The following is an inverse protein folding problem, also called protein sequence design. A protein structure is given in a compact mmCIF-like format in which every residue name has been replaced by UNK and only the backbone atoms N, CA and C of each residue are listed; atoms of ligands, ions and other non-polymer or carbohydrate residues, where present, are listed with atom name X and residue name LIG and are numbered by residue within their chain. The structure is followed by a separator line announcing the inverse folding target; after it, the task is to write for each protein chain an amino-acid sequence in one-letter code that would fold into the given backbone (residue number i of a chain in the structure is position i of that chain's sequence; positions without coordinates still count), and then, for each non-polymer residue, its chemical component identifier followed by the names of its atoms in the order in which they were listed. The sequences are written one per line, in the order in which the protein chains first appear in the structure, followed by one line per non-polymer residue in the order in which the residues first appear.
data_IF_715982242946
#
_entry.id   IF_715982242946
#
_cell.length_a   1.000
_cell.length_b   1.000
_cell.length_c   1.000
_cell.angle_alpha   90.00
_cell.angle_beta   90.00
_cell.angle_gamma   90.00
#
_symmetry.space_group_name_H-M   'P 1'
#
loop_
_entity.id
_entity.type
_entity.pdbx_description
1 polymer ?
#
# COMPACT_ATOMS: atom_id res chain seq x y z
N UNK A 1 23.52 5.94 -14.91
CA UNK A 1 22.47 6.17 -13.80
C UNK A 1 21.00 4.99 -14.29
N UNK A 2 20.65 4.00 -14.01
CA UNK A 2 19.82 3.00 -14.08
C UNK A 2 18.36 3.97 -14.48
N UNK A 3 18.01 4.19 -15.47
CA UNK A 3 16.29 4.84 -16.00
C UNK A 3 15.61 3.91 -15.58
N UNK A 4 14.53 3.63 -14.31
CA UNK A 4 13.53 2.66 -14.63
C UNK A 4 12.40 2.90 -15.19
N UNK A 5 11.48 2.27 -16.22
CA UNK A 5 10.88 3.05 -17.15
C UNK A 5 9.67 3.17 -16.37
N UNK A 6 8.85 4.58 -16.31
CA UNK A 6 7.31 5.16 -15.52
C UNK A 6 7.97 5.78 -14.37
N UNK A 7 8.87 5.04 -13.46
CA UNK A 7 9.68 5.82 -12.77
C UNK A 7 10.30 7.28 -12.71
N UNK A 8 9.61 8.30 -11.81
CA UNK A 8 10.21 9.64 -12.27
C UNK A 8 11.43 10.14 -10.56
N UNK A 9 10.96 9.33 -9.69
CA UNK A 9 11.58 10.13 -8.36
C UNK A 9 11.27 9.05 -7.26
N UNK A 10 12.11 9.23 -6.26
CA UNK A 10 11.99 8.78 -4.78
C UNK A 10 11.68 9.70 -3.61
N UNK A 11 11.01 9.54 -3.24
CA UNK A 11 11.03 10.61 -1.79
C UNK A 11 10.74 9.71 -0.43
N UNK A 12 10.98 10.84 0.68
CA UNK A 12 10.89 9.98 2.08
C UNK A 12 9.85 11.22 2.51
N UNK A 13 9.08 10.50 3.95
CA UNK A 13 8.79 11.25 5.07
C UNK A 13 8.99 10.95 6.26
N UNK A 14 7.96 11.37 7.39
CA UNK A 14 8.60 10.89 8.53
C UNK A 14 8.21 9.50 8.85
N UNK A 15 7.56 8.97 8.57
CA UNK A 15 6.88 7.41 8.41
C UNK A 15 7.27 6.70 7.16
N UNK A 16 7.86 6.99 6.01
CA UNK A 16 8.16 6.29 5.06
C UNK A 16 9.48 6.13 4.27
N UNK A 17 10.65 5.80 4.57
CA UNK A 17 10.58 4.69 5.19
C UNK A 17 10.33 4.59 6.75
N UNK A 18 9.40 3.77 7.34
CA UNK A 18 9.54 3.38 8.86
C UNK A 18 10.06 1.67 8.88
N UNK A 19 10.32 1.27 10.30
CA UNK A 19 10.89 -0.15 10.47
C UNK A 19 10.31 -0.16 12.02
N UNK A 20 9.72 -1.25 12.29
CA UNK A 20 9.58 -1.59 13.73
C UNK A 20 10.69 -2.39 14.57
N UNK A 21 11.31 -2.26 15.68
CA UNK A 21 12.11 -2.85 16.61
C UNK A 21 11.36 -4.30 16.77
N UNK A 22 9.69 -4.30 17.12
CA UNK A 22 9.34 -4.96 18.24
C UNK A 22 9.08 -6.57 17.73
N UNK A 23 8.81 -7.39 17.98
CA UNK A 23 8.74 -8.43 18.48
C UNK A 23 7.59 -9.23 17.23
N UNK A 24 7.57 -10.49 17.00
CA UNK A 24 5.96 -10.60 16.60
C UNK A 24 4.80 -10.60 17.09
N UNK A 25 3.86 -10.35 17.40
CA UNK A 25 3.03 -10.32 17.82
C UNK A 25 1.50 -10.65 17.19
N UNK A 26 1.69 -11.15 16.29
CA UNK A 26 0.50 -11.41 15.15
C UNK A 26 0.85 -12.70 14.66
N UNK A 27 -0.10 -13.56 14.17
CA UNK A 27 0.06 -14.74 13.52
C UNK A 27 0.42 -14.19 12.16
N UNK A 28 -0.32 -13.58 11.32
CA UNK A 28 -0.26 -13.32 9.63
C UNK A 28 0.74 -11.84 9.30
N UNK A 29 1.60 -12.11 8.55
CA UNK A 29 1.90 -11.03 7.70
C UNK A 29 0.92 -11.07 6.39
N UNK A 30 0.97 -9.50 6.04
CA UNK A 30 0.07 -8.99 5.15
C UNK A 30 1.06 -7.67 4.42
N UNK A 31 1.57 -7.92 3.14
CA UNK A 31 2.15 -6.67 2.16
C UNK A 31 0.75 -6.05 1.81
N UNK A 32 1.29 -4.68 1.90
CA UNK A 32 -0.12 -3.69 1.58
C UNK A 32 0.85 -2.46 0.49
N UNK A 33 -0.09 -2.79 -0.76
CA UNK A 33 0.37 -1.57 -1.25
C UNK A 33 -0.34 -0.23 -1.23
N UNK A 34 0.29 1.05 -1.23
CA UNK A 34 -0.76 2.28 -0.81
C UNK A 34 -0.24 2.92 -2.52
N UNK A 35 -1.66 3.58 -2.85
CA UNK A 35 -1.37 4.30 -4.02
C UNK A 35 -2.13 6.08 -3.38
N UNK A 36 -2.12 6.85 -4.78
CA UNK A 36 -2.68 8.08 -4.44
C UNK A 36 -1.99 9.19 -4.94
N UNK A 37 -3.21 10.20 -5.99
CA UNK A 37 -2.38 10.97 -6.60
C UNK A 37 -3.63 12.05 -6.91
N UNK A 38 -4.25 12.15 -5.98
CA UNK A 38 -5.03 13.77 -5.71
C UNK A 38 -4.01 14.15 -3.97
N UNK A 39 -3.51 15.63 -4.21
CA UNK A 39 -3.31 16.13 -3.10
C UNK A 39 -3.90 16.20 -1.75
N UNK A 40 -3.63 16.50 -0.83
CA UNK A 40 -1.90 15.75 -0.23
C UNK A 40 -1.27 14.43 -0.33
N UNK A 41 -1.00 13.54 -0.74
CA UNK A 41 -1.09 12.40 -0.82
C UNK A 41 0.56 12.22 0.19
N UNK A 42 1.46 12.55 0.12
CA UNK A 42 2.14 12.35 1.79
C UNK A 42 1.49 12.62 2.81
N UNK A 43 0.92 13.53 2.77
CA UNK A 43 0.49 14.10 3.95
C UNK A 43 -0.68 12.96 4.56
N UNK A 44 -1.15 12.79 3.49
CA UNK A 44 -2.86 11.79 3.86
C UNK A 44 -1.93 10.25 4.15
N UNK A 45 -0.64 9.90 3.17
CA UNK A 45 0.36 8.91 4.06
C UNK A 45 0.50 9.01 5.54
N UNK A 46 0.66 9.83 6.07
CA UNK A 46 0.98 9.80 7.14
C UNK A 46 0.23 10.30 8.29
N UNK A 47 -0.95 10.95 8.01
CA UNK A 47 -1.82 9.85 7.98
C UNK A 47 -2.99 8.75 9.00
N UNK A 48 -2.44 8.32 7.44
CA UNK A 48 -3.20 6.90 7.55
C UNK A 48 -2.11 6.06 8.40
N UNK A 49 -0.74 6.42 8.37
CA UNK A 49 -0.12 5.53 9.64
C UNK A 49 -0.25 6.18 10.87
N UNK A 50 -0.78 7.10 11.24
CA UNK A 50 -0.69 7.68 12.65
C UNK A 50 -2.00 6.72 13.03
N UNK A 51 -3.34 6.70 12.72
CA UNK A 51 -4.54 6.15 12.49
C UNK A 51 -4.34 4.64 12.66
N UNK A 52 -3.67 3.68 11.27
CA UNK A 52 -2.96 2.93 11.91
C UNK A 52 -2.46 2.55 12.98
N UNK A 53 -1.90 2.90 13.43
CA UNK A 53 -0.89 2.41 14.86
C UNK A 53 -1.69 2.92 15.80
N UNK A 54 -2.74 3.14 15.97
CA UNK A 54 -3.64 3.09 17.07
C UNK A 54 -4.55 2.17 16.92
N UNK A 55 -4.80 1.53 15.63
CA UNK A 55 -5.67 0.44 15.47
C UNK A 55 -5.09 -0.88 16.18
N UNK A 56 -5.47 -1.46 17.19
CA UNK A 56 -4.69 -2.60 17.75
C UNK A 56 -4.85 -4.11 17.51
N UNK A 57 -6.16 -4.23 15.94
CA UNK A 57 -6.62 -5.70 15.71
C UNK A 57 -5.30 -5.83 14.39
N UNK A 58 -3.84 -4.73 14.72
CA UNK A 58 -2.84 -5.07 13.65
C UNK A 58 -1.48 -3.75 14.04
N UNK A 59 -0.05 -4.36 13.48
CA UNK A 59 0.57 -3.74 13.65
C UNK A 59 1.44 -3.46 12.79
N UNK A 60 2.18 -1.99 11.75
CA UNK A 60 3.00 -1.66 11.15
C UNK A 60 3.98 -2.10 11.38
N UNK A 61 4.82 -3.25 10.63
CA UNK A 61 6.44 -3.62 10.53
C UNK A 61 7.37 -2.64 10.00
N UNK A 62 6.71 -2.59 8.85
CA UNK A 62 7.67 -1.56 7.55
C UNK A 62 6.87 -0.69 6.77
N UNK A 63 7.48 0.29 6.48
CA UNK A 63 7.19 0.77 4.96
C UNK A 63 8.59 1.16 4.03
N UNK A 64 7.94 1.33 2.70
CA UNK A 64 9.06 1.52 1.66
C UNK A 64 9.40 3.06 1.72
N UNK A 65 10.40 3.96 1.00
CA UNK A 65 10.30 5.28 0.64
C UNK A 65 9.11 5.26 -0.54
N UNK A 66 8.61 6.53 -0.65
CA UNK A 66 7.77 6.89 -1.66
C UNK A 66 8.60 6.44 -3.40
N UNK A 67 7.56 6.07 -4.01
CA UNK A 67 7.30 6.00 -5.41
C UNK A 67 6.88 7.11 -5.73
N UNK A 68 7.30 7.57 -7.51
CA UNK A 68 6.51 8.90 -7.69
C UNK A 68 6.94 8.31 -9.10
N UNK A 69 5.64 7.37 -9.93
CA UNK A 69 5.88 7.40 -11.15
C UNK A 69 4.38 7.88 -12.15
N UNK A 70 4.28 7.21 -13.33
CA UNK A 70 3.67 7.93 -14.11
C UNK A 70 2.13 6.87 -13.84
N UNK A 71 0.92 7.27 -14.09
CA UNK A 71 -0.24 6.96 -13.73
C UNK A 71 -0.73 5.77 -15.46
N UNK A 72 -0.97 4.84 -14.77
CA UNK A 72 -1.17 3.43 -15.34
C UNK A 72 -2.81 3.76 -15.77
N UNK A 73 -3.28 3.11 -17.10
CA UNK A 73 -4.76 3.13 -17.81
C UNK A 73 -4.74 4.89 -18.51
N UNK A 74 -5.61 5.32 -17.33
CA UNK A 74 -6.23 6.64 -17.96
C UNK A 74 -4.60 7.43 -17.48
N UNK A 75 -4.63 8.32 -18.71
CA UNK A 75 -3.05 9.03 -18.16
C UNK A 75 -3.43 10.58 -18.22
N UNK A 76 -4.61 11.06 -18.48
CA UNK A 76 -4.75 12.57 -17.98
C UNK A 76 -4.89 12.91 -16.68
N UNK A 77 -4.54 12.33 -15.77
CA UNK A 77 -4.56 12.56 -14.24
C UNK A 77 -2.41 12.78 -14.02
N UNK A 78 -2.90 13.01 -12.49
CA UNK A 78 -1.27 13.59 -11.67
C UNK A 78 -0.49 11.87 -11.94
N UNK A 79 0.85 11.93 -11.72
CA UNK A 79 1.91 10.88 -11.01
C UNK A 79 1.39 10.28 -9.72
N UNK A 80 1.77 9.07 -9.51
CA UNK A 80 0.77 8.74 -8.66
C UNK A 80 2.02 8.46 -7.84
N UNK A 81 1.69 8.97 -6.48
CA UNK A 81 2.43 8.36 -5.47
C UNK A 81 2.35 6.78 -4.86
N UNK A 82 3.40 6.27 -4.92
CA UNK A 82 3.13 4.67 -4.51
C UNK A 82 4.19 4.13 -3.01
N UNK A 83 3.37 3.46 -2.17
CA UNK A 83 4.38 3.13 -1.31
C UNK A 83 4.05 1.25 -1.02
N UNK A 84 4.81 0.53 -0.72
CA UNK A 84 4.13 -0.38 0.70
C UNK A 84 4.92 -0.22 1.82
N UNK A 85 3.81 -1.37 2.68
CA UNK A 85 3.37 -1.87 3.84
C UNK A 85 3.39 -2.61 4.24
N UNK A 86 4.35 -3.10 5.10
CA UNK A 86 4.39 -4.92 6.14
C UNK A 86 3.45 -4.65 7.18
N UNK A 87 2.49 -4.86 6.98
CA UNK A 87 1.63 -5.34 8.41
C UNK A 87 1.53 -7.13 8.86
N UNK A 88 1.31 -7.00 10.47
CA UNK A 88 1.20 -8.18 11.25
C UNK A 88 -0.13 -8.16 11.93
N UNK A 89 -1.19 -9.24 11.65
CA UNK A 89 -1.82 -8.55 12.26
C UNK A 89 -2.87 -10.51 12.11
N UNK A 90 -4.34 -10.79 13.59
CA UNK A 90 -4.33 -12.01 13.56
C UNK A 90 -5.76 -11.88 12.35
N UNK A 91 -6.15 -10.84 12.02
CA UNK A 91 -7.41 -10.97 10.51
C UNK A 91 -7.14 -11.86 9.72
N UNK A 92 -8.02 -12.39 9.02
CA UNK A 92 -7.96 -13.12 8.13
C UNK A 92 -7.64 -12.66 6.73
N UNK A 93 -7.29 -13.05 5.81
CA UNK A 93 -7.06 -11.84 4.50
C UNK A 93 -8.51 -10.79 4.33
N UNK A 94 -10.10 -11.52 4.10
CA UNK A 94 -10.93 -11.34 4.21
C UNK A 94 -11.50 -10.47 4.83
N UNK A 95 -10.95 -10.29 6.04
CA UNK A 95 -11.36 -9.38 6.96
C UNK A 95 -10.30 -8.12 7.28
N UNK A 96 -9.39 -8.66 7.22
CA UNK A 96 -8.27 -7.52 6.91
C UNK A 96 -8.16 -6.77 5.45
N UNK A 97 -9.27 -7.17 4.59
CA UNK A 97 -9.40 -6.74 3.34
C UNK A 97 -10.54 -5.21 3.30
N UNK A 98 -11.43 -6.28 4.38
CA UNK A 98 -12.32 -5.16 4.94
C UNK A 98 -11.97 -4.34 5.72
N UNK A 99 -10.95 -3.95 6.55
CA UNK A 99 -10.24 -2.59 6.88
C UNK A 99 -9.40 -2.11 6.06
N UNK A 100 -8.92 -2.48 5.39
CA UNK A 100 -8.50 -1.72 4.19
C UNK A 100 -8.99 -1.11 3.34
N UNK A 101 -10.55 -1.45 2.88
CA UNK A 101 -11.65 -0.79 2.28
C UNK A 101 -12.26 0.45 3.12
N UNK A 102 -12.67 -0.19 4.40
CA UNK A 102 -12.93 0.90 5.37
C UNK A 102 -12.04 2.33 5.22
N UNK A 103 -10.81 2.13 5.77
CA UNK A 103 -9.30 3.08 5.23
C UNK A 103 -9.85 3.90 4.11
N UNK A 104 -9.68 3.39 3.20
CA UNK A 104 -10.05 4.05 2.21
C UNK A 104 -11.40 4.90 1.80
N UNK A 105 -12.20 4.33 2.29
CA UNK A 105 -13.43 5.77 2.50
C UNK A 105 -13.19 6.24 3.59
N UNK A 106 -12.41 5.72 4.76
CA UNK A 106 -12.71 7.23 5.87
C UNK A 106 -11.88 8.55 5.18
N UNK A 107 -10.75 7.78 3.63
CA UNK A 107 -9.72 9.03 3.52
C UNK A 107 -10.51 9.66 2.08
N UNK A 108 -11.42 9.16 2.19
CA UNK A 108 -12.76 9.65 1.35
C UNK A 108 -12.40 9.07 -0.59
N UNK A 109 -11.90 8.56 -0.88
CA UNK A 109 -11.95 7.58 -1.98
C UNK A 109 -13.12 7.23 -2.55
N UNK A 110 -13.25 8.21 -3.60
CA UNK A 110 -14.60 7.91 -5.11
C UNK A 110 -14.06 6.89 -5.68
N UNK A 111 -15.02 5.85 -6.34
CA UNK A 111 -15.15 5.21 -7.43
C UNK A 111 -15.98 5.62 -8.63
N UNK A 112 -15.70 6.75 -8.96
CA UNK A 112 -16.38 7.71 -10.15
C UNK A 112 -16.20 6.88 -11.84
N UNK A 113 -14.96 6.01 -12.06
CA UNK A 113 -14.48 5.58 -13.33
C UNK A 113 -13.59 4.66 -13.39
N UNK A 114 -13.36 3.56 -14.03
CA UNK A 114 -12.34 2.48 -14.15
C UNK A 114 -10.68 3.43 -14.10
N UNK A 115 -9.79 3.32 -13.29
CA UNK A 115 -8.79 3.97 -13.18
C UNK A 115 -8.66 5.63 -12.90
N UNK A 116 -9.72 6.22 -12.27
CA UNK A 116 -9.88 7.32 -11.91
C UNK A 116 -8.63 8.03 -10.71
N UNK A 117 -8.49 9.06 -10.81
CA UNK A 117 -7.77 9.93 -9.54
C UNK A 117 -8.30 8.99 -8.31
N UNK A 118 -7.32 9.17 -7.37
CA UNK A 118 -7.66 8.83 -5.63
C UNK A 118 -7.14 9.25 -4.87
N UNK A 119 -7.64 9.50 -4.08
CA UNK A 119 -7.17 9.72 -2.66
C UNK A 119 -6.46 8.77 -2.20
N UNK A 120 -7.04 7.79 -1.47
CA UNK A 120 -6.40 6.40 -1.21
C UNK A 120 -6.57 5.44 -2.11
N UNK A 121 -5.90 4.48 -2.65
CA UNK A 121 -5.62 2.94 -2.85
C UNK A 121 -4.66 2.09 -1.83
N UNK A 122 -5.92 0.84 -1.51
CA UNK A 122 -5.16 0.14 -0.30
C UNK A 122 -5.50 -1.01 -1.13
N UNK A 123 -4.13 -1.51 -1.82
CA UNK A 123 -4.20 -3.61 -1.90
C UNK A 123 -3.16 -4.14 -1.08
N UNK A 124 -4.15 -5.33 -1.21
CA UNK A 124 -3.92 -6.54 -0.42
C UNK A 124 -2.64 -7.18 -1.10
N UNK A 125 -1.28 -6.92 -1.53
CA UNK A 125 -0.76 -7.61 -2.54
C UNK A 125 -0.56 -8.91 -2.21
N UNK A 126 0.03 -9.23 -0.98
CA UNK A 126 0.29 -10.61 -0.39
C UNK A 126 0.04 -11.00 1.02
N UNK A 127 -0.16 -12.17 1.13
CA UNK A 127 -0.69 -12.93 2.96
C UNK A 127 0.24 -14.06 3.24
N UNK A 128 0.71 -14.18 4.04
CA UNK A 128 1.58 -15.17 4.73
C UNK A 128 0.31 -16.78 4.98
N UNK A 129 -0.75 -16.80 5.05
CA UNK A 129 -1.81 -17.85 4.80
C UNK A 129 -1.80 -18.34 3.09
N UNK A 130 -2.13 -19.27 2.88
CA UNK A 130 -3.06 -19.89 1.66
C UNK A 130 -4.30 -19.11 1.69
N UNK A 131 -4.74 -18.63 1.21
CA UNK A 131 -5.78 -17.48 0.73
C UNK A 131 -6.59 -18.66 -0.22
N UNK A 132 -7.99 -18.99 -0.28
CA UNK A 132 -8.85 -19.66 -1.13
C UNK A 132 -9.10 -18.23 -1.85
N UNK A 133 -8.62 -18.32 -3.48
CA UNK A 133 -8.92 -17.94 -4.28
C UNK A 133 -10.62 -17.44 -4.65
N UNK A 134 -11.64 -16.04 -4.26
CA UNK A 134 -12.59 -15.89 -5.02
C UNK A 134 -12.64 -14.60 -5.48
N UNK A 135 -14.01 -14.31 -5.86
CA UNK A 135 -14.15 -12.84 -6.58
C UNK A 135 -13.57 -11.93 -5.23
N UNK A 136 -14.14 -12.01 -3.90
CA UNK A 136 -13.62 -10.90 -3.29
C UNK A 136 -12.66 -10.87 -2.22
N UNK A 137 -11.33 -11.98 -2.90
CA UNK A 137 -10.31 -11.94 -2.62
C UNK A 137 -9.14 -12.60 -3.23
N UNK A 138 -8.13 -12.40 -4.08
CA UNK A 138 -7.48 -12.65 -5.20
C UNK A 138 -5.65 -12.12 -4.27
N UNK A 139 -5.49 -12.57 -3.62
CA UNK A 139 -4.50 -13.12 -2.79
C UNK A 139 -3.54 -14.52 -3.53
N UNK A 140 -2.05 -13.91 -3.94
CA UNK A 140 -1.81 -12.51 -4.39
C UNK A 140 -2.30 -11.97 -5.77
N UNK A 141 -2.24 -10.70 -5.14
CA UNK A 141 -3.20 -9.80 -6.05
C UNK A 141 -2.25 -9.93 -7.45
N UNK A 142 -2.96 -10.62 -8.68
CA UNK A 142 -3.19 -10.63 -9.95
C UNK A 142 -1.70 -9.84 -10.94
N UNK A 143 -1.70 -8.05 -10.36
CA UNK A 143 -0.30 -7.83 -11.45
C UNK A 143 0.59 -7.13 -10.21
N UNK A 144 0.53 -7.83 -9.08
CA UNK A 144 1.53 -7.42 -8.01
C UNK A 144 3.10 -7.54 -8.40
N UNK A 145 3.39 -8.36 -8.85
CA UNK A 145 4.83 -9.10 -9.51
C UNK A 145 5.13 -8.26 -10.64
N UNK A 146 4.39 -7.50 -11.43
CA UNK A 146 4.63 -7.01 -12.49
C UNK A 146 4.72 -5.57 -12.88
N UNK A 147 3.81 -4.73 -11.58
CA UNK A 147 3.39 -3.07 -10.99
C UNK A 147 5.10 -2.62 -10.34
N UNK A 148 6.11 -1.58 -11.45
CA UNK A 148 7.11 -0.70 -10.81
C UNK A 148 6.44 -0.75 -9.58
N UNK A 149 5.27 0.44 -9.26
CA UNK A 149 4.96 0.78 -7.78
C UNK A 149 4.72 -0.18 -6.83
N UNK A 150 4.76 -1.27 -7.27
CA UNK A 150 5.11 -2.36 -5.86
C UNK A 150 6.48 -2.94 -5.93
N UNK A 151 7.20 -3.46 -7.27
CA UNK A 151 8.47 -4.22 -6.70
C UNK A 151 9.43 -3.40 -6.37
N UNK A 152 9.38 -1.66 -7.00
CA UNK A 152 10.50 -0.56 -6.19
C UNK A 152 10.63 -0.19 -5.06
N UNK A 153 9.25 0.03 -4.57
CA UNK A 153 9.15 0.40 -3.17
C UNK A 153 9.31 -1.23 -2.35
N UNK A 154 8.83 -2.09 -2.85
CA UNK A 154 9.14 -3.48 -1.92
C UNK A 154 10.45 -3.36 -1.72
N UNK A 155 11.55 -3.40 -2.35
CA UNK A 155 13.18 -4.05 -3.01
C UNK A 155 13.56 -2.80 -2.47
N UNK A 156 13.23 -2.15 -1.90
CA UNK A 156 13.42 -0.66 -0.84
C UNK A 156 13.80 -0.68 0.40
N UNK A 157 12.63 -1.59 0.88
CA UNK A 157 12.10 -1.31 2.15
C UNK A 157 12.93 -2.26 2.74
N UNK A 158 13.53 -1.59 3.78
CA UNK A 158 14.44 -2.30 5.10
C UNK A 158 14.10 -3.21 5.84
N UNK A 159 14.88 -4.32 6.10
CA UNK A 159 14.49 -5.41 6.55
C UNK A 159 13.44 -6.44 6.21
N UNK A 160 13.27 -6.62 5.01
CA UNK A 160 12.85 -7.47 4.11
C UNK A 160 13.21 -7.85 3.79
#
# INVERSE_FOLDING_TARGET
MLKIKGARRLETSRFFPYFSQNKKEFKYLALVGLGSNIEPEKKRFNKLFRVMMEDRRFKILATSPFLINEAFGFKAQKDFTNATMLIQTNLHARAFLKVLLFYELKFKRKRTFKNAPRTLDLDLLYFSQKVKRDEGCMVPHIGANQRISVILPLGLTKGL
#
